data_IF_137074609298
#
_entry.id   IF_137074609298
#
_cell.length_a   1.000
_cell.length_b   1.000
_cell.length_c   1.000
_cell.angle_alpha   90.00
_cell.angle_beta   90.00
_cell.angle_gamma   90.00
#
_symmetry.space_group_name_H-M   'P 1'
#
loop_
_entity.id
_entity.type
_entity.pdbx_description
1 polymer ?
#
# COMPACT_ATOMS: atom_id res chain seq x y z
N UNK A 1 27.28 -39.39 -11.70
CA UNK A 1 27.07 -38.11 -10.83
C UNK A 1 26.74 -36.98 -12.08
N UNK A 2 25.63 -36.31 -12.39
CA UNK A 2 25.24 -34.96 -13.21
C UNK A 2 26.01 -33.80 -12.16
N UNK A 3 26.09 -32.88 -12.62
CA UNK A 3 26.73 -31.54 -12.70
C UNK A 3 25.11 -30.48 -12.84
N UNK A 4 25.09 -29.67 -11.41
CA UNK A 4 23.77 -28.92 -11.61
C UNK A 4 24.44 -27.53 -12.03
N UNK A 5 24.64 -27.28 -13.37
CA UNK A 5 24.75 -26.11 -14.24
C UNK A 5 24.04 -25.70 -15.11
N UNK A 6 23.02 -26.66 -15.69
CA UNK A 6 22.45 -26.21 -16.83
C UNK A 6 20.97 -25.27 -16.47
N UNK A 7 20.85 -24.65 -15.59
CA UNK A 7 19.50 -24.13 -14.92
C UNK A 7 19.45 -22.81 -14.70
N UNK A 8 20.75 -22.16 -15.20
CA UNK A 8 20.81 -20.91 -15.08
C UNK A 8 19.93 -20.03 -16.11
N UNK A 9 19.18 -19.65 -15.97
CA UNK A 9 18.51 -18.34 -16.87
C UNK A 9 19.30 -17.04 -16.53
N UNK A 10 19.83 -16.57 -17.98
CA UNK A 10 20.93 -15.28 -17.83
C UNK A 10 19.74 -14.14 -16.68
N UNK A 11 20.44 -13.66 -16.14
CA UNK A 11 19.81 -11.90 -15.42
C UNK A 11 19.91 -11.11 -16.86
N UNK A 12 18.77 -10.65 -17.05
CA UNK A 12 18.18 -9.35 -18.14
C UNK A 12 19.01 -8.48 -17.19
N UNK A 13 20.13 -7.63 -17.48
CA UNK A 13 20.05 -6.15 -17.08
C UNK A 13 19.20 -5.29 -17.58
N UNK A 14 18.19 -5.08 -16.73
CA UNK A 14 17.26 -4.07 -17.21
C UNK A 14 18.12 -2.78 -17.26
N UNK A 15 17.78 -2.37 -18.80
CA UNK A 15 18.43 -0.65 -18.82
C UNK A 15 17.64 0.02 -17.62
N UNK A 16 17.73 0.80 -16.72
CA UNK A 16 16.89 1.77 -16.14
C UNK A 16 16.84 2.94 -17.10
N UNK A 17 15.82 2.73 -17.98
CA UNK A 17 15.26 4.10 -18.79
C UNK A 17 14.60 5.04 -17.64
N UNK A 18 15.34 6.27 -17.41
CA UNK A 18 14.94 7.07 -15.90
C UNK A 18 13.75 8.26 -16.66
N UNK A 19 12.73 7.69 -17.24
CA UNK A 19 11.31 8.36 -17.25
C UNK A 19 10.96 7.78 -15.97
N UNK A 20 10.80 9.07 -15.31
CA UNK A 20 9.38 8.79 -14.15
C UNK A 20 8.08 8.59 -14.53
N UNK A 21 6.98 7.39 -14.25
CA UNK A 21 6.14 7.28 -14.81
C UNK A 21 5.16 8.59 -13.89
N UNK A 22 4.38 9.07 -14.82
CA UNK A 22 3.62 10.24 -13.83
C UNK A 22 2.26 9.41 -14.25
N UNK A 23 1.94 9.43 -12.75
CA UNK A 23 0.79 8.60 -12.25
C UNK A 23 -0.16 9.94 -12.41
N UNK A 24 -1.17 9.80 -12.81
CA UNK A 24 -2.96 10.70 -12.44
C UNK A 24 -3.32 10.31 -11.00
N UNK A 25 -3.75 11.67 -10.09
CA UNK A 25 -3.76 11.87 -8.97
C UNK A 25 -5.61 11.49 -9.27
N UNK A 26 -5.98 10.38 -8.22
CA UNK A 26 -7.39 10.12 -8.24
C UNK A 26 -8.01 10.51 -7.23
N UNK A 27 -9.10 10.70 -6.70
CA UNK A 27 -9.82 11.16 -5.76
C UNK A 27 -10.16 9.57 -4.59
N UNK A 28 -10.11 9.90 -3.39
CA UNK A 28 -9.88 8.41 -2.93
C UNK A 28 -11.08 8.56 -1.54
N UNK A 29 -11.90 6.99 -1.57
CA UNK A 29 -13.26 7.16 -0.09
C UNK A 29 -12.19 6.30 0.38
N UNK A 30 -12.09 6.81 1.32
CA UNK A 30 -11.75 6.24 2.39
C UNK A 30 -12.71 4.93 2.97
N UNK A 31 -12.13 3.71 3.76
CA UNK A 31 -12.50 2.47 3.77
C UNK A 31 -13.45 2.41 5.47
N UNK A 32 -14.44 2.25 5.57
CA UNK A 32 -14.70 2.07 6.71
C UNK A 32 -14.39 0.95 8.06
N UNK A 33 -13.91 0.80 8.53
CA UNK A 33 -13.43 0.05 9.38
C UNK A 33 -13.66 -1.01 10.10
N UNK A 34 -14.13 -2.49 9.91
CA UNK A 34 -15.05 -2.72 10.60
C UNK A 34 -14.90 -3.30 12.32
N UNK A 35 -15.76 -3.32 13.37
CA UNK A 35 -15.27 -3.64 14.85
C UNK A 35 -15.37 -5.03 15.04
N UNK A 36 -15.80 -5.97 14.33
CA UNK A 36 -15.44 -7.84 14.21
C UNK A 36 -14.44 -7.99 12.94
N UNK A 37 -13.77 -8.91 13.88
CA UNK A 37 -12.55 -9.48 13.52
C UNK A 37 -12.75 -10.13 12.06
N UNK A 38 -13.91 -10.83 11.52
CA UNK A 38 -14.55 -11.44 10.62
C UNK A 38 -14.47 -10.14 9.26
N UNK A 39 -14.92 -9.77 9.58
CA UNK A 39 -15.68 -7.90 8.59
C UNK A 39 -14.35 -7.64 8.53
N UNK A 40 -13.12 -6.98 9.39
CA UNK A 40 -11.94 -7.03 9.61
C UNK A 40 -11.14 -7.40 8.06
N UNK A 41 -10.50 -8.53 7.98
CA UNK A 41 -10.32 -9.72 7.28
C UNK A 41 -11.28 -9.47 5.97
N UNK A 42 -12.30 -9.46 5.86
CA UNK A 42 -13.31 -9.59 4.55
C UNK A 42 -13.11 -8.18 3.87
N UNK A 43 -12.89 -6.64 4.41
CA UNK A 43 -12.67 -5.84 3.90
C UNK A 43 -11.71 -5.41 3.20
N UNK A 44 -10.25 -6.25 4.27
CA UNK A 44 -9.18 -5.95 3.51
C UNK A 44 -8.84 -6.62 2.43
N UNK A 45 -9.39 -8.29 2.21
CA UNK A 45 -8.84 -9.18 1.31
C UNK A 45 -9.75 -8.26 -0.03
N UNK A 46 -10.64 -7.36 -0.05
CA UNK A 46 -11.63 -6.96 -0.52
C UNK A 46 -11.06 -5.92 -1.68
N UNK A 47 -9.80 -5.18 -0.63
CA UNK A 47 -9.29 -3.82 -0.87
C UNK A 47 -8.18 -4.66 -1.48
N UNK A 48 -7.91 -5.78 -0.95
CA UNK A 48 -6.54 -5.82 -1.50
C UNK A 48 -6.37 -6.40 -2.72
N UNK A 49 -7.61 -6.75 -3.29
CA UNK A 49 -7.50 -7.32 -4.45
C UNK A 49 -7.83 -6.01 -5.29
N UNK A 50 -8.44 -5.41 -5.14
CA UNK A 50 -8.57 -3.79 -5.84
C UNK A 50 -7.86 -3.72 -5.60
N UNK A 51 -6.52 -3.34 -4.86
CA UNK A 51 -4.95 -2.39 -4.69
C UNK A 51 -4.21 -3.16 -5.74
N UNK A 52 -4.56 -4.35 -5.76
CA UNK A 52 -3.28 -5.38 -6.77
C UNK A 52 -3.82 -4.98 -8.03
N UNK A 53 -4.92 -5.29 -8.48
CA UNK A 53 -5.52 -4.68 -9.59
C UNK A 53 -4.99 -3.39 -10.04
N UNK A 54 -5.25 -2.43 -9.43
CA UNK A 54 -4.91 -0.79 -9.73
C UNK A 54 -3.50 -0.79 -9.61
N UNK A 55 -2.70 -1.46 -9.38
CA UNK A 55 -1.08 -1.46 -9.04
C UNK A 55 -0.55 -2.06 -10.38
N UNK A 56 -1.29 -3.20 -11.43
CA UNK A 56 -0.99 -3.92 -12.33
C UNK A 56 -1.40 -3.48 -13.29
N UNK A 57 -2.90 -2.67 -13.30
CA UNK A 57 -3.39 -1.69 -14.48
C UNK A 57 -1.91 -0.61 -14.66
N UNK A 58 -1.79 0.11 -13.54
CA UNK A 58 -1.11 1.38 -13.90
C UNK A 58 0.71 0.80 -14.16
N UNK A 59 1.19 -0.53 -13.93
CA UNK A 59 2.46 -0.88 -13.41
C UNK A 59 3.16 -0.27 -11.95
N UNK A 60 2.51 0.48 -11.09
CA UNK A 60 2.94 0.01 -9.55
C UNK A 60 3.85 -0.79 -9.23
N UNK A 61 4.41 -0.60 -8.26
CA UNK A 61 5.06 -1.54 -7.88
C UNK A 61 4.26 -2.45 -6.88
N UNK A 62 4.11 -3.29 -5.75
CA UNK A 62 3.97 -3.95 -5.09
C UNK A 62 4.04 -4.39 -3.58
N UNK A 63 5.49 -4.52 -3.78
CA UNK A 63 5.99 -5.15 -2.35
C UNK A 63 5.63 -4.53 -1.02
N UNK A 64 4.58 -2.77 -1.24
CA UNK A 64 4.05 -2.34 -0.09
C UNK A 64 3.20 -3.71 0.19
N UNK A 65 2.20 -3.94 -0.64
CA UNK A 65 0.84 -4.35 -1.02
C UNK A 65 0.83 -5.70 -0.37
N UNK A 66 2.11 -6.25 -0.71
CA UNK A 66 2.50 -7.28 -0.36
C UNK A 66 2.68 -7.89 1.13
N UNK A 67 3.21 -6.90 1.61
CA UNK A 67 3.15 -6.41 3.53
C UNK A 67 1.77 -6.38 4.16
N UNK A 68 1.39 -5.24 3.32
CA UNK A 68 0.30 -4.56 4.08
C UNK A 68 -0.59 -5.45 5.06
N UNK A 69 -0.67 -6.72 4.77
CA UNK A 69 -1.46 -7.86 5.75
C UNK A 69 -0.76 -8.16 6.94
N UNK A 70 0.62 -7.93 7.09
CA UNK A 70 1.46 -8.37 7.64
C UNK A 70 1.65 -7.30 8.82
N UNK A 71 1.74 -5.95 8.42
CA UNK A 71 1.96 -4.79 9.17
C UNK A 71 0.39 -3.87 9.50
N UNK A 72 -0.41 -4.41 9.23
CA UNK A 72 -1.63 -3.57 9.31
C UNK A 72 -2.01 -3.69 10.60
N UNK A 73 -2.67 -2.69 11.30
CA UNK A 73 -2.48 -2.53 13.16
C UNK A 73 -4.52 -3.26 12.72
N UNK A 74 -5.01 -4.25 13.08
CA UNK A 74 -6.07 -4.87 12.65
C UNK A 74 -7.31 -4.58 13.65
N UNK A 75 -6.89 -3.88 14.83
CA UNK A 75 -7.67 -3.26 15.86
C UNK A 75 -8.03 -1.88 15.12
N UNK A 76 -7.22 -0.99 14.23
CA UNK A 76 -7.51 0.25 13.65
C UNK A 76 -7.43 0.61 12.52
N UNK A 77 -7.26 -0.43 11.52
CA UNK A 77 -7.55 -0.58 9.98
C UNK A 77 -6.14 0.70 9.24
N UNK A 78 -5.46 0.70 10.25
CA UNK A 78 -4.05 1.24 10.17
C UNK A 78 -2.56 1.04 10.09
N UNK A 79 -1.61 1.40 9.18
CA UNK A 79 -0.58 1.24 8.68
C UNK A 79 0.28 2.18 9.96
N UNK A 80 1.31 2.27 10.07
CA UNK A 80 2.07 3.25 10.88
C UNK A 80 3.62 3.17 10.56
N UNK A 81 3.90 1.88 10.38
CA UNK A 81 5.64 1.22 10.28
C UNK A 81 6.30 2.29 9.11
N UNK A 82 7.44 2.66 9.71
CA UNK A 82 8.75 3.70 8.74
C UNK A 82 8.77 2.86 7.85
N UNK A 83 9.52 3.45 6.46
CA UNK A 83 9.78 2.67 5.28
C UNK A 83 10.71 1.82 5.35
N UNK A 84 11.72 1.83 5.82
CA UNK A 84 12.59 1.27 6.64
C UNK A 84 12.38 -0.18 6.98
N UNK A 85 11.22 -0.36 8.05
CA UNK A 85 10.84 -1.54 8.65
C UNK A 85 9.72 -1.95 7.32
N UNK A 86 8.98 -1.45 7.00
CA UNK A 86 7.84 -2.18 5.66
C UNK A 86 9.02 -2.72 4.61
N UNK A 87 10.06 -2.23 4.64
CA UNK A 87 11.38 -2.64 3.55
C UNK A 87 11.79 -3.97 3.74
N UNK A 88 12.19 -3.48 5.00
CA UNK A 88 12.75 -5.06 5.58
C UNK A 88 12.05 -6.35 5.82
N UNK A 89 10.39 -6.28 5.93
CA UNK A 89 9.34 -6.89 5.64
C UNK A 89 9.16 -7.52 4.25
N UNK A 90 9.11 -6.56 3.77
CA UNK A 90 9.15 -6.52 2.25
C UNK A 90 10.20 -7.87 1.76
N UNK A 91 10.84 -8.34 2.03
CA UNK A 91 12.19 -9.45 1.66
C UNK A 91 13.51 -8.30 1.60
N UNK A 92 13.91 -7.19 2.29
CA UNK A 92 14.72 -6.14 1.90
C UNK A 92 15.07 -5.13 1.52
N UNK A 93 13.97 -4.63 0.39
CA UNK A 93 14.20 -3.81 -0.72
C UNK A 93 14.61 -2.68 0.26
N UNK A 94 14.93 -1.47 -0.85
CA UNK A 94 15.41 -0.18 -0.71
C UNK A 94 14.52 0.71 0.14
N UNK A 95 14.78 1.22 1.07
CA UNK A 95 13.17 2.17 1.66
C UNK A 95 12.64 3.42 1.02
N UNK A 96 13.65 3.75 -0.16
CA UNK A 96 13.06 4.67 -0.92
C UNK A 96 11.63 4.19 -2.24
N UNK A 97 12.23 2.82 -2.50
CA UNK A 97 11.59 2.01 -3.38
C UNK A 97 9.85 1.39 -2.72
N UNK A 98 9.98 1.62 -1.22
CA UNK A 98 8.54 1.49 -0.47
C UNK A 98 8.02 3.32 -0.63
N UNK A 99 8.74 4.08 -0.30
CA UNK A 99 8.41 4.79 -0.21
C UNK A 99 7.65 5.93 -1.47
N UNK A 100 7.88 5.14 -2.37
CA UNK A 100 7.70 5.49 -3.41
C UNK A 100 6.80 4.67 -4.72
N UNK A 101 6.60 3.43 -3.61
CA UNK A 101 5.14 2.61 -3.84
C UNK A 101 4.39 3.42 -3.17
N UNK A 102 4.35 3.78 -1.95
CA UNK A 102 3.48 4.15 -1.32
C UNK A 102 3.02 5.71 -1.69
N UNK A 103 3.79 6.26 -1.94
CA UNK A 103 3.21 7.84 -2.67
C UNK A 103 2.18 7.47 -3.96
N UNK A 104 2.97 6.05 -4.49
CA UNK A 104 1.94 6.12 -5.94
C UNK A 104 0.74 5.17 -5.74
N UNK A 105 0.59 4.42 -4.51
CA UNK A 105 -0.44 4.10 -3.99
C UNK A 105 -1.84 5.04 -3.75
N UNK A 106 -1.11 5.86 -2.88
CA UNK A 106 -1.70 7.21 -2.36
C UNK A 106 -2.35 8.17 -4.04
N UNK A 107 -1.45 8.11 -4.88
CA UNK A 107 -2.10 8.73 -5.99
C UNK A 107 -3.19 8.17 -6.78
N UNK A 108 -2.88 6.50 -6.68
CA UNK A 108 -4.01 5.84 -7.04
C UNK A 108 -5.06 6.17 -6.38
N UNK A 109 -5.33 6.45 -5.38
CA UNK A 109 -6.29 6.64 -4.55
C UNK A 109 -6.90 4.61 -3.72
N UNK A 110 -5.91 3.96 -3.57
CA UNK A 110 -5.76 2.85 -2.87
C UNK A 110 -5.43 2.68 -1.95
N UNK A 111 -4.59 4.12 -1.23
CA UNK A 111 -4.56 4.28 0.49
C UNK A 111 -4.52 5.71 0.56
N UNK A 112 -4.85 6.32 1.67
CA UNK A 112 -4.76 7.53 2.17
C UNK A 112 -3.69 7.68 3.31
N UNK A 113 -3.13 8.92 3.02
CA UNK A 113 -1.46 8.93 3.73
C UNK A 113 -2.37 10.48 4.82
N UNK A 114 -2.16 10.08 5.87
CA UNK A 114 -2.22 11.34 7.66
C UNK A 114 -0.69 11.58 7.96
N UNK A 115 -0.07 12.84 7.20
CA UNK A 115 1.21 13.28 8.10
C UNK A 115 0.78 13.48 9.12
N UNK A 116 1.51 13.37 10.72
CA UNK A 116 1.59 13.52 11.97
C UNK A 116 3.36 13.80 12.37
N UNK A 117 3.62 15.06 12.74
CA UNK A 117 4.45 14.94 13.43
C UNK A 117 4.82 15.13 15.12
N UNK A 118 5.60 13.65 15.22
CA UNK A 118 5.51 13.48 16.87
C UNK A 118 6.96 13.96 17.22
N UNK A 119 6.72 14.82 18.49
CA UNK A 119 8.34 15.29 18.91
C UNK A 119 8.71 14.11 20.03
N UNK A 120 9.90 13.65 19.50
CA UNK A 120 10.77 12.99 20.57
C UNK A 120 10.77 13.31 21.81
N UNK A 121 11.30 12.71 22.45
CA UNK A 121 11.50 12.79 24.08
C UNK A 121 13.13 13.17 24.10
N UNK A 122 13.68 13.23 23.31
CA UNK A 122 15.35 13.89 22.69
C UNK A 122 15.02 15.75 21.64
N UNK A 123 14.06 15.77 21.89
CA UNK A 123 14.05 17.13 21.04
C UNK A 123 13.48 16.73 19.47
N UNK A 124 14.05 15.68 18.66
CA UNK A 124 13.57 15.92 17.67
C UNK A 124 12.36 15.44 16.98
N UNK A 125 11.98 15.85 15.79
CA UNK A 125 10.75 15.50 15.30
C UNK A 125 10.96 14.26 14.61
N UNK A 126 10.23 12.83 14.71
CA UNK A 126 9.24 12.49 14.30
C UNK A 126 8.21 12.52 13.11
N UNK A 127 8.44 12.57 12.19
CA UNK A 127 7.12 12.44 10.73
C UNK A 127 6.52 11.13 10.72
N UNK A 128 5.65 10.62 11.89
CA UNK A 128 5.26 9.72 11.57
C UNK A 128 3.97 9.46 10.45
N UNK A 129 3.72 9.09 9.59
CA UNK A 129 2.48 8.79 8.59
C UNK A 129 1.74 7.59 8.82
N UNK A 130 0.73 7.95 9.08
CA UNK A 130 -0.80 7.08 9.13
C UNK A 130 -1.35 6.28 7.92
N UNK A 131 -1.12 5.08 7.44
CA UNK A 131 -1.41 5.04 6.20
C UNK A 131 -3.26 4.19 6.50
N UNK A 132 -3.90 5.13 5.83
CA UNK A 132 -5.64 4.18 6.28
C UNK A 132 -5.79 3.70 4.43
N UNK A 133 -6.66 2.29 4.58
CA UNK A 133 -7.17 2.06 3.22
C UNK A 133 -8.17 2.71 3.00
N UNK A 134 -8.28 2.94 1.14
CA UNK A 134 -8.86 3.53 0.58
C UNK A 134 -9.51 2.53 -0.87
N UNK A 135 -10.25 3.15 -1.22
CA UNK A 135 -10.64 2.94 -3.06
C UNK A 135 -10.88 4.03 -3.96
N UNK A 136 -10.38 3.86 -5.39
CA UNK A 136 -10.53 5.22 -5.86
C UNK A 136 -12.27 5.75 -6.28
N UNK A 137 -12.45 6.83 -5.68
CA UNK A 137 -13.84 7.50 -5.89
C UNK A 137 -14.34 6.91 -7.08
N UNK A 138 -13.82 7.19 -8.24
CA UNK A 138 -14.84 6.89 -9.79
C UNK A 138 -14.42 5.15 -9.65
N UNK A 139 -14.22 3.83 -8.80
CA UNK A 139 -14.40 2.85 -9.25
C UNK A 139 -15.92 2.71 -8.00
N UNK A 140 -17.27 2.35 -9.05
CA UNK A 140 -18.26 2.33 -8.73
C UNK A 140 -18.19 1.49 -7.67
N UNK A 141 -18.60 1.60 -6.32
CA UNK A 141 -18.76 0.72 -4.74
C UNK A 141 -19.06 -0.69 -5.05
N UNK A 142 -20.54 -0.33 -6.28
CA UNK A 142 -21.49 -1.44 -6.30
C UNK A 142 -20.55 -3.01 -7.43
N UNK A 143 -19.43 -2.54 -7.69
CA UNK A 143 -19.11 -3.33 -8.72
C UNK A 143 -17.69 -4.32 -8.13
N UNK A 144 -18.16 -5.31 -6.32
CA UNK A 144 -17.27 -6.03 -6.74
C UNK A 144 -16.98 -5.94 -4.94
N UNK A 145 -17.72 -4.85 -3.90
CA UNK A 145 -17.40 -5.64 -2.77
C UNK A 145 -18.79 -5.41 -1.61
N UNK A 146 -19.06 -6.95 -1.47
CA UNK A 146 -20.48 -6.97 -0.77
C UNK A 146 -19.96 -6.84 0.71
N UNK A 147 -20.46 -5.42 1.11
CA UNK A 147 -20.48 -5.66 3.03
C UNK A 147 -19.60 -4.53 3.22
N UNK A 148 -18.76 -3.62 2.26
CA UNK A 148 -18.19 -2.49 2.88
C UNK A 148 -19.21 -1.17 3.21
N UNK A 149 -18.76 -0.63 4.89
CA UNK A 149 -20.18 0.52 4.93
C UNK A 149 -18.72 1.49 4.57
N UNK A 150 -18.82 2.82 4.18
CA UNK A 150 -17.60 3.99 3.84
C UNK A 150 -17.65 4.73 5.04
N UNK A 151 -16.58 5.28 5.33
CA UNK A 151 -16.96 6.47 6.58
C UNK A 151 -17.23 7.32 5.82
N UNK A 152 -18.46 8.28 5.86
CA UNK A 152 -18.69 9.67 5.42
C UNK A 152 -18.15 10.67 6.36
N UNK A 153 -16.97 10.33 6.36
CA UNK A 153 -16.34 11.57 7.03
C UNK A 153 -16.02 12.79 6.41
N UNK A 154 -16.60 14.06 6.90
CA UNK A 154 -16.32 15.02 5.92
C UNK A 154 -15.20 15.68 5.40
N UNK A 155 -15.48 15.50 3.76
CA UNK A 155 -14.56 16.13 3.02
C UNK A 155 -14.86 17.90 3.46
N UNK A 156 -13.89 17.82 4.51
CA UNK A 156 -13.53 19.96 5.00
C UNK A 156 -12.43 19.60 4.99
#
# INVERSE_FOLDING_TARGET
MSAPADNLVPFRKQSFTGKRRQIESRPALALGWPTTTKARYEVFDAWHKIAMREARTNGVGRDFLAVARIVMRWNRGEIIDTSAELAERAGGCHPETIKREIAQHARLGTIIIHGSAKRRSDGGMIRTRTIRLSIPADLDPSNGIDGIEYDEGDLT
#
